data_IF_831342930314
#
_entry.id   IF_831342930314
#
_cell.length_a   1.000
_cell.length_b   1.000
_cell.length_c   1.000
_cell.angle_alpha   90.00
_cell.angle_beta   90.00
_cell.angle_gamma   90.00
#
_symmetry.space_group_name_H-M   'P 1'
#
loop_
_entity.id
_entity.type
_entity.pdbx_description
1 polymer ?
#
# COMPACT_ATOMS: atom_id res chain seq x y z
N UNK A 1 13.20 29.71 -4.11
CA UNK A 1 13.60 28.34 -4.61
C UNK A 1 14.54 27.90 -3.08
N UNK A 2 13.85 28.23 -2.11
CA UNK A 2 13.93 27.92 -0.69
C UNK A 2 12.59 27.20 -0.25
N UNK A 3 11.59 27.45 -0.39
CA UNK A 3 10.35 27.04 0.01
C UNK A 3 9.77 25.78 -0.45
N UNK A 4 9.98 25.63 -1.74
CA UNK A 4 9.69 24.15 -2.66
C UNK A 4 10.30 23.26 -2.22
N UNK A 5 11.59 23.19 -2.00
CA UNK A 5 12.28 22.21 -1.46
C UNK A 5 12.04 21.84 0.16
N UNK A 6 11.26 22.19 0.46
CA UNK A 6 11.19 22.21 2.19
C UNK A 6 9.38 21.43 2.55
N UNK A 7 8.97 21.33 1.72
CA UNK A 7 7.63 20.63 2.08
C UNK A 7 7.99 19.49 2.13
N UNK A 8 7.78 18.84 0.91
CA UNK A 8 7.97 16.87 0.37
C UNK A 8 9.24 16.64 1.32
N UNK A 9 10.71 17.53 1.18
CA UNK A 9 11.86 17.22 2.06
C UNK A 9 11.45 16.73 3.28
N UNK A 10 10.88 17.54 4.36
CA UNK A 10 9.68 17.92 5.63
C UNK A 10 9.42 16.24 5.70
N UNK A 11 8.26 15.53 5.03
CA UNK A 11 7.25 14.41 5.18
C UNK A 11 8.43 13.64 5.24
N UNK A 12 8.92 12.72 4.02
CA UNK A 12 9.88 12.47 4.37
C UNK A 12 10.83 11.96 5.73
N UNK A 13 11.91 12.73 5.74
CA UNK A 13 12.41 13.34 7.01
C UNK A 13 12.07 12.75 8.63
N UNK A 14 10.55 13.46 8.91
CA UNK A 14 9.97 13.17 9.65
C UNK A 14 9.50 11.28 10.40
N UNK A 15 9.14 10.78 9.07
CA UNK A 15 9.11 9.33 8.96
C UNK A 15 10.52 8.63 9.30
N UNK A 16 11.52 9.08 8.82
CA UNK A 16 12.66 8.45 8.82
C UNK A 16 13.50 8.58 10.02
N UNK A 17 13.44 9.73 10.65
CA UNK A 17 13.80 10.15 11.71
C UNK A 17 12.84 9.86 12.97
N UNK A 18 11.46 9.38 12.63
CA UNK A 18 10.52 8.85 13.93
C UNK A 18 11.23 7.67 13.84
N UNK A 19 11.09 6.86 12.88
CA UNK A 19 11.65 5.19 12.54
C UNK A 19 13.13 5.38 13.83
N UNK A 20 13.98 6.01 13.27
CA UNK A 20 15.33 5.43 14.04
C UNK A 20 15.37 6.05 15.81
N UNK A 21 14.04 7.55 15.69
CA UNK A 21 14.40 7.42 17.39
C UNK A 21 12.90 6.26 17.84
N UNK A 22 12.23 5.32 17.45
CA UNK A 22 11.62 4.96 18.27
C UNK A 22 12.33 3.45 18.20
N UNK A 23 13.26 3.35 17.20
CA UNK A 23 14.34 1.88 17.42
C UNK A 23 15.23 2.68 18.46
N UNK A 24 15.98 3.51 18.30
CA UNK A 24 16.73 4.22 19.45
C UNK A 24 16.10 3.52 21.13
N UNK A 25 15.02 4.21 21.34
CA UNK A 25 14.45 4.28 22.58
C UNK A 25 13.88 3.16 22.85
N UNK A 26 13.58 2.04 21.64
CA UNK A 26 12.38 0.91 22.02
C UNK A 26 13.07 -0.22 21.69
N UNK A 27 14.00 -0.37 21.38
CA UNK A 27 14.98 -1.45 20.66
C UNK A 27 16.47 -1.50 21.11
N UNK A 28 16.49 -0.46 21.32
CA UNK A 28 18.61 -0.28 21.91
C UNK A 28 19.05 0.34 20.67
N UNK A 29 18.61 0.16 19.41
CA UNK A 29 19.74 0.51 18.18
C UNK A 29 20.39 1.85 18.21
N UNK A 30 21.32 1.82 16.93
CA UNK A 30 21.88 3.13 17.52
C UNK A 30 20.56 4.57 16.08
N UNK A 31 20.91 5.46 16.86
CA UNK A 31 19.90 6.38 16.16
C UNK A 31 20.93 7.10 14.82
N UNK A 32 20.17 7.04 13.52
CA UNK A 32 21.22 7.67 12.49
C UNK A 32 20.41 8.75 12.15
N UNK A 33 21.08 10.30 11.98
CA UNK A 33 20.15 11.18 11.64
C UNK A 33 21.27 11.94 10.22
N UNK A 34 21.09 10.96 8.99
CA UNK A 34 21.34 11.87 7.70
C UNK A 34 20.42 13.02 7.11
N UNK A 35 20.74 13.88 6.82
CA UNK A 35 20.74 14.98 6.26
C UNK A 35 20.66 14.46 4.83
N UNK A 36 18.88 14.46 4.16
CA UNK A 36 18.75 14.52 3.04
C UNK A 36 19.53 15.77 1.92
N UNK A 37 19.90 14.98 1.31
CA UNK A 37 20.76 15.86 0.35
C UNK A 37 19.48 16.86 -1.28
N UNK A 38 19.90 18.20 -1.56
CA UNK A 38 19.41 18.61 -2.72
C UNK A 38 19.77 17.98 -4.08
N UNK A 39 20.50 17.42 -4.16
CA UNK A 39 21.12 16.81 -5.22
C UNK A 39 20.02 15.36 -5.54
N UNK A 40 19.65 14.89 -4.93
CA UNK A 40 19.39 13.20 -4.50
C UNK A 40 17.76 13.39 -4.62
N UNK A 41 16.92 12.53 -5.79
CA UNK A 41 15.79 12.34 -5.67
C UNK A 41 14.90 12.01 -4.34
N UNK A 42 14.08 11.82 -3.85
CA UNK A 42 13.08 11.66 -3.22
C UNK A 42 13.56 10.02 -2.73
N UNK A 43 13.81 8.88 -3.24
CA UNK A 43 13.57 7.49 -3.67
C UNK A 43 15.15 7.51 -2.98
N UNK A 44 16.30 8.53 -3.42
CA UNK A 44 17.89 8.32 -3.23
C UNK A 44 17.69 8.55 -2.04
N UNK A 45 17.47 9.23 -1.65
CA UNK A 45 17.10 10.26 0.35
C UNK A 45 16.57 9.70 0.81
N UNK A 46 15.42 8.95 0.39
CA UNK A 46 14.68 7.67 1.52
C UNK A 46 16.08 6.47 1.66
N UNK A 47 16.15 6.01 0.43
CA UNK A 47 17.62 5.06 0.98
C UNK A 47 18.56 5.36 1.53
N UNK A 48 19.16 6.85 1.40
CA UNK A 48 20.61 6.78 1.98
C UNK A 48 19.98 7.65 3.08
N UNK A 49 19.12 8.21 3.23
CA UNK A 49 18.82 8.13 5.44
C UNK A 49 18.65 6.90 6.36
N UNK A 50 18.03 5.60 5.46
CA UNK A 50 17.61 4.95 6.20
C UNK A 50 18.59 3.53 6.48
N UNK A 51 19.12 4.16 5.81
CA UNK A 51 20.95 3.05 6.01
C UNK A 51 21.94 3.59 6.70
N UNK A 52 22.38 2.68 7.73
CA UNK A 52 23.83 3.08 8.54
C UNK A 52 24.53 3.77 7.38
N UNK A 53 25.16 2.56 6.79
CA UNK A 53 26.38 3.45 5.51
C UNK A 53 26.23 4.40 4.59
N UNK A 54 24.47 5.16 4.58
CA UNK A 54 24.38 5.54 3.12
C UNK A 54 24.46 5.08 2.00
N UNK A 55 24.58 3.95 1.43
CA UNK A 55 24.77 3.13 0.22
C UNK A 55 23.23 2.61 0.17
N UNK A 56 23.20 2.70 -1.41
CA UNK A 56 22.47 2.52 -2.31
C UNK A 56 22.77 2.08 -3.72
N UNK A 57 22.24 1.28 -4.37
CA UNK A 57 22.56 1.26 -5.92
C UNK A 57 21.39 2.21 -6.82
N UNK A 58 22.11 2.11 -7.94
CA UNK A 58 21.02 3.05 -8.61
C UNK A 58 19.48 2.28 -9.30
N UNK A 59 19.75 0.60 -9.45
CA UNK A 59 18.98 -0.25 -9.57
C UNK A 59 17.61 0.15 -8.22
N UNK A 60 18.35 0.49 -6.97
CA UNK A 60 17.57 0.49 -5.84
C UNK A 60 16.44 1.55 -5.65
N UNK A 61 17.43 2.74 -6.17
CA UNK A 61 17.03 4.07 -6.18
C UNK A 61 15.89 3.64 -7.43
N UNK A 62 15.96 3.79 -8.30
CA UNK A 62 15.03 3.39 -9.57
C UNK A 62 14.12 2.59 -9.49
N UNK A 63 13.65 1.42 -8.47
CA UNK A 63 12.83 0.83 -8.50
C UNK A 63 12.22 1.60 -7.27
N UNK A 64 12.45 1.93 -5.99
CA UNK A 64 11.84 3.09 -5.01
C UNK A 64 11.30 4.17 -5.60
N UNK A 65 11.97 4.73 -6.90
CA UNK A 65 11.18 5.98 -7.72
C UNK A 65 9.76 5.43 -8.12
N UNK A 66 9.94 4.08 -8.83
CA UNK A 66 8.87 3.72 -9.76
C UNK A 66 7.68 3.30 -8.57
N UNK A 67 7.83 3.26 -7.75
CA UNK A 67 7.00 2.49 -6.69
C UNK A 67 6.58 3.62 -6.33
N UNK A 68 7.30 4.52 -5.95
CA UNK A 68 6.50 6.03 -5.36
C UNK A 68 5.49 6.46 -6.26
N UNK A 69 5.78 6.66 -8.04
CA UNK A 69 5.29 6.94 -8.77
C UNK A 69 4.00 6.18 -8.90
N UNK A 70 3.84 5.00 -9.20
CA UNK A 70 3.06 3.99 -9.08
C UNK A 70 1.83 4.13 -8.06
N UNK A 71 2.05 4.25 -6.48
CA UNK A 71 1.55 4.78 -5.54
C UNK A 71 1.07 5.94 -5.82
N UNK A 72 1.29 7.16 -6.28
CA UNK A 72 1.05 8.23 -6.11
C UNK A 72 0.07 9.11 -6.37
N UNK A 73 -0.74 8.13 -7.72
CA UNK A 73 -2.64 8.19 -7.92
C UNK A 73 -3.21 7.25 -8.05
N UNK A 74 -4.67 6.91 -7.69
CA UNK A 74 -5.34 6.27 -8.13
C UNK A 74 -7.08 6.58 -8.11
N UNK A 75 -6.66 7.46 -8.56
CA UNK A 75 -8.09 8.49 -8.65
C UNK A 75 -9.19 8.95 -7.17
N UNK A 76 -10.23 9.59 -8.13
CA UNK A 76 -10.87 10.36 -6.76
C UNK A 76 -11.66 9.36 -6.15
N UNK A 77 -12.17 8.04 -6.14
CA UNK A 77 -12.91 7.07 -5.61
C UNK A 77 -11.99 6.15 -4.57
N UNK A 78 -10.95 6.70 -4.27
CA UNK A 78 -10.01 5.96 -3.16
C UNK A 78 -9.92 6.40 -2.20
N UNK A 79 -10.25 5.58 -1.04
CA UNK A 79 -10.71 5.81 -0.08
C UNK A 79 -10.06 7.36 0.71
N UNK A 80 -8.75 7.29 0.69
CA UNK A 80 -8.16 8.53 1.19
C UNK A 80 -8.19 9.73 -0.02
N UNK A 81 -7.87 9.48 -0.73
CA UNK A 81 -8.64 10.55 -2.19
C UNK A 81 -9.87 11.11 -1.86
N UNK A 82 -10.97 10.18 -1.71
CA UNK A 82 -12.33 10.91 -1.53
C UNK A 82 -12.63 11.27 -0.21
N UNK A 83 -11.75 11.24 0.94
CA UNK A 83 -11.92 11.70 2.07
C UNK A 83 -11.01 13.31 2.10
N UNK A 84 -9.93 13.20 1.27
CA UNK A 84 -9.53 14.40 0.51
C UNK A 84 -10.72 15.29 0.25
N UNK A 85 -10.84 15.05 -0.51
CA UNK A 85 -12.27 15.49 -1.43
C UNK A 85 -13.66 15.84 -0.70
N UNK A 86 -13.76 14.94 0.38
CA UNK A 86 -15.16 15.00 0.98
C UNK A 86 -14.75 16.44 1.83
N UNK A 87 -13.54 16.58 2.89
CA UNK A 87 -13.36 16.90 3.57
C UNK A 87 -12.60 18.87 2.96
N UNK A 88 -12.36 18.94 1.92
CA UNK A 88 -11.95 19.75 1.08
C UNK A 88 -13.51 20.27 0.57
N UNK A 89 -14.29 19.78 0.84
CA UNK A 89 -15.82 20.60 -0.20
C UNK A 89 -16.27 21.24 0.94
N UNK A 90 -15.98 20.55 2.47
CA UNK A 90 -16.65 21.60 3.45
C UNK A 90 -16.01 22.29 3.71
N UNK A 91 -15.00 23.36 2.79
CA UNK A 91 -14.16 24.68 3.54
C UNK A 91 -12.99 24.20 4.11
N UNK A 92 -12.52 23.26 4.89
CA UNK A 92 -11.23 23.11 6.08
C UNK A 92 -10.02 22.97 5.45
N UNK A 93 -8.92 23.32 5.88
CA UNK A 93 -7.74 23.96 5.67
C UNK A 93 -6.93 22.26 5.32
N UNK A 94 -6.06 23.27 4.59
CA UNK A 94 -4.99 21.82 3.90
C UNK A 94 -4.31 20.88 5.37
N UNK A 95 -4.34 21.27 6.11
CA UNK A 95 -3.42 20.26 7.36
C UNK A 95 -4.65 19.39 7.74
N UNK A 96 -5.68 19.91 7.91
CA UNK A 96 -6.80 19.35 8.40
C UNK A 96 -7.58 17.87 7.69
N UNK A 97 -7.81 18.53 6.24
CA UNK A 97 -7.78 17.35 5.12
C UNK A 97 -6.61 16.46 4.42
N UNK A 98 -5.27 16.82 4.94
CA UNK A 98 -4.46 15.89 5.18
C UNK A 98 -4.35 14.84 5.99
N UNK A 99 -4.28 15.14 7.19
CA UNK A 99 -4.84 14.52 8.24
C UNK A 99 -5.57 13.38 8.19
N UNK A 100 -6.99 13.73 8.24
CA UNK A 100 -7.93 13.04 7.21
C UNK A 100 -7.69 11.88 6.50
N UNK A 101 -6.90 12.32 5.49
CA UNK A 101 -6.82 11.35 4.49
C UNK A 101 -5.41 10.48 4.99
N UNK A 102 -4.74 10.84 5.82
CA UNK A 102 -3.69 9.77 6.77
C UNK A 102 -4.32 8.81 7.78
N UNK A 103 -5.68 9.40 8.26
CA UNK A 103 -6.50 8.65 8.96
C UNK A 103 -7.23 7.53 8.44
N UNK A 104 -7.79 7.96 7.46
CA UNK A 104 -8.23 6.70 6.20
C UNK A 104 -7.41 5.84 5.60
N UNK A 105 -5.87 6.74 5.26
CA UNK A 105 -4.82 5.29 4.82
C UNK A 105 -4.60 4.44 5.70
N UNK A 106 -3.99 4.97 6.85
CA UNK A 106 -3.54 4.03 8.14
C UNK A 106 -4.29 3.25 8.52
N UNK A 107 -5.37 2.83 8.46
CA UNK A 107 -6.17 1.70 8.37
C UNK A 107 -5.97 0.64 7.45
N UNK A 108 -5.80 -1.15 8.27
CA UNK A 108 -5.13 -1.91 8.22
C UNK A 108 -6.11 -2.73 6.54
N UNK A 109 -7.58 -1.98 6.07
CA UNK A 109 -7.90 -2.40 4.84
C UNK A 109 -7.70 -1.84 3.94
N UNK A 110 -6.26 -0.73 3.88
CA UNK A 110 -6.24 0.32 3.08
C UNK A 110 -5.03 0.30 3.02
N UNK A 111 -4.07 1.37 3.25
CA UNK A 111 -2.75 1.06 3.75
C UNK A 111 -2.03 0.15 3.96
N UNK A 112 -2.38 -0.76 4.47
CA UNK A 112 -1.88 -2.07 5.18
C UNK A 112 -1.57 -3.03 3.93
N UNK A 113 -2.48 -3.42 2.98
CA UNK A 113 -2.72 -4.18 2.49
C UNK A 113 -1.21 -4.72 1.38
N UNK A 114 0.08 -4.07 1.34
CA UNK A 114 0.84 -4.85 0.87
C UNK A 114 1.51 -5.50 2.50
N UNK A 115 1.89 -4.60 3.90
CA UNK A 115 1.89 -5.90 4.50
C UNK A 115 1.61 -7.22 4.75
N UNK A 116 0.53 -7.06 4.61
CA UNK A 116 -0.62 -8.38 4.51
C UNK A 116 -0.13 -9.43 3.58
N UNK A 117 0.16 -8.96 2.37
CA UNK A 117 0.88 -9.09 1.51
C UNK A 117 2.22 -10.62 1.54
N UNK A 118 3.25 -9.52 2.01
CA UNK A 118 4.67 -9.91 3.18
C UNK A 118 4.05 -11.16 4.17
N UNK A 119 3.45 -10.86 4.99
CA UNK A 119 2.90 -11.91 5.88
C UNK A 119 2.40 -13.00 5.92
N UNK A 120 1.74 -13.04 4.63
CA UNK A 120 1.17 -14.50 3.73
C UNK A 120 2.32 -15.00 3.26
N UNK A 121 2.84 -14.65 2.37
CA UNK A 121 4.12 -15.44 1.78
C UNK A 121 4.99 -15.69 2.66
N UNK A 122 4.99 -15.19 3.91
CA UNK A 122 6.18 -15.73 5.02
C UNK A 122 5.33 -16.61 5.02
N UNK A 123 4.49 -16.99 5.42
CA UNK A 123 3.42 -17.77 6.23
C UNK A 123 3.59 -18.77 4.92
N UNK A 124 3.32 -18.85 3.67
CA UNK A 124 3.19 -19.83 2.60
C UNK A 124 4.99 -20.58 2.88
N UNK A 125 5.88 -19.72 2.82
CA UNK A 125 7.64 -20.04 3.09
C UNK A 125 8.09 -20.82 4.16
N UNK A 126 6.95 -20.92 5.12
CA UNK A 126 7.09 -21.63 6.57
C UNK A 126 6.30 -22.59 6.50
N UNK A 127 5.31 -23.12 5.67
CA UNK A 127 4.38 -24.17 5.51
C UNK A 127 4.59 -24.65 4.41
N UNK A 128 4.94 -24.31 3.56
CA UNK A 128 5.68 -25.28 2.39
C UNK A 128 7.19 -25.46 1.95
N UNK A 129 7.39 -26.72 1.91
CA UNK A 129 8.74 -27.39 2.19
C UNK A 129 9.75 -26.97 0.68
N UNK A 130 8.77 -26.91 -0.44
CA UNK A 130 8.93 -26.83 -1.89
C UNK A 130 7.88 -26.12 -2.44
N UNK A 131 8.66 -25.08 -2.46
CA UNK A 131 8.21 -23.79 -3.28
C UNK A 131 8.11 -24.17 -4.99
N UNK A 132 9.01 -24.77 -5.97
CA UNK A 132 8.25 -25.21 -6.42
C UNK A 132 7.46 -26.26 -7.39
N UNK A 133 7.05 -27.13 -6.04
CA UNK A 133 5.92 -27.70 -6.39
C UNK A 133 4.37 -27.19 -6.22
N UNK A 134 3.99 -26.60 -7.80
CA UNK A 134 2.76 -26.09 -7.79
C UNK A 134 0.96 -26.48 -7.05
N UNK A 135 1.32 -27.85 -6.76
CA UNK A 135 0.25 -28.47 -6.28
C UNK A 135 0.47 -28.14 -4.73
N UNK A 136 1.53 -28.27 -4.48
CA UNK A 136 1.82 -28.07 -2.54
C UNK A 136 1.57 -27.02 -2.04
N UNK A 137 1.73 -25.71 -3.16
CA UNK A 137 1.45 -24.44 -3.17
C UNK A 137 0.24 -24.42 -3.46
N UNK A 138 -0.95 -24.69 -4.11
CA UNK A 138 -2.09 -24.84 -4.31
C UNK A 138 -3.13 -25.14 -3.59
N UNK A 139 -2.71 -26.19 -2.83
CA UNK A 139 -3.10 -26.62 -1.57
C UNK A 139 -2.69 -25.94 -0.28
N UNK A 140 -2.05 -25.20 -0.21
CA UNK A 140 -1.75 -24.13 1.24
C UNK A 140 -2.06 -22.93 0.44
N UNK A 141 -2.90 -22.63 -0.57
CA UNK A 141 -3.79 -21.59 -0.99
C UNK A 141 -5.17 -22.07 -0.68
N UNK A 142 -5.90 -23.20 -0.95
CA UNK A 142 -6.93 -23.42 -0.74
C UNK A 142 -6.95 -23.64 1.08
N UNK A 143 -5.76 -23.95 1.71
CA UNK A 143 -6.40 -23.61 3.31
C UNK A 143 -6.34 -22.07 3.67
N UNK A 144 -5.67 -21.45 3.17
CA UNK A 144 -5.63 -20.06 3.26
C UNK A 144 -7.51 -19.52 3.00
N UNK A 145 -8.04 -19.94 1.75
CA UNK A 145 -9.08 -19.33 1.20
C UNK A 145 -10.12 -20.38 2.63
N UNK A 146 -9.86 -21.35 2.86
CA UNK A 146 -10.82 -22.20 3.78
C UNK A 146 -10.73 -21.72 5.14
N UNK A 147 -9.85 -20.84 5.78
CA UNK A 147 -10.04 -20.13 6.84
C UNK A 147 -8.55 -21.12 8.20
N UNK A 148 -8.19 -22.16 7.39
CA UNK A 148 -7.50 -23.38 7.42
C UNK A 148 -5.65 -22.75 8.30
N UNK A 149 -5.55 -21.75 7.50
CA UNK A 149 -3.97 -21.18 7.75
C UNK A 149 -4.46 -19.71 7.75
N UNK A 150 -2.67 -19.30 8.14
CA UNK A 150 -2.53 -17.68 7.81
C UNK A 150 -3.43 -17.12 9.25
N UNK A 151 -3.73 -15.56 8.53
CA UNK A 151 -4.55 -14.83 9.22
C UNK A 151 -6.45 -15.59 10.14
N UNK A 152 -6.66 -16.43 9.37
CA UNK A 152 -8.20 -17.30 9.12
C UNK A 152 -8.94 -16.56 8.36
N UNK A 153 -8.94 -15.15 7.55
CA UNK A 153 -10.03 -14.49 7.04
C UNK A 153 -10.23 -15.17 5.35
N UNK A 154 -9.79 -16.19 5.24
CA UNK A 154 -9.91 -16.59 3.67
C UNK A 154 -9.53 -15.78 2.23
N UNK A 155 -8.41 -15.11 2.87
CA UNK A 155 -8.02 -14.02 1.54
C UNK A 155 -7.01 -14.49 1.32
N UNK A 156 -6.73 -14.25 -0.21
CA UNK A 156 -5.45 -14.17 -1.09
C UNK A 156 -4.88 -12.62 -1.31
N UNK A 157 -3.88 -12.09 -0.67
CA UNK A 157 -4.17 -10.97 -0.50
C UNK A 157 -3.02 -10.25 -1.55
N UNK A 158 -3.39 -8.88 -2.07
CA UNK A 158 -2.71 -8.76 -2.90
C UNK A 158 -3.66 -9.49 -4.72
N UNK A 159 -4.54 -9.83 -4.47
CA UNK A 159 -5.40 -10.60 -5.50
C UNK A 159 -6.67 -9.77 -5.43
N UNK A 160 -7.18 -9.44 -6.37
CA UNK A 160 -8.43 -8.56 -6.99
C UNK A 160 -8.15 -7.23 -6.71
N UNK A 161 -9.18 -6.13 -7.42
CA UNK A 161 -9.14 -4.57 -7.19
C UNK A 161 -10.51 -4.54 -7.07
N UNK A 162 -10.68 -3.29 -7.16
CA UNK A 162 -12.41 -2.84 -7.38
C UNK A 162 -12.59 -1.95 -8.66
N UNK A 163 -11.61 -1.52 -9.38
CA UNK A 163 -11.64 -1.12 -10.64
C UNK A 163 -10.90 -2.24 -12.05
N UNK A 164 -10.01 -3.03 -11.43
CA UNK A 164 -9.19 -3.71 -12.42
C UNK A 164 -9.38 -5.30 -12.29
N UNK A 165 -9.97 -5.63 -13.68
CA UNK A 165 -10.46 -6.79 -13.24
C UNK A 165 -9.82 -7.66 -14.18
N UNK A 166 -9.18 -7.51 -14.86
CA UNK A 166 -8.67 -8.07 -16.14
C UNK A 166 -6.58 -8.21 -15.51
N UNK A 167 -6.31 -7.00 -15.67
CA UNK A 167 -4.98 -6.54 -14.86
C UNK A 167 -4.51 -5.04 -14.20
N UNK A 168 -3.95 -5.04 -13.27
CA UNK A 168 -3.34 -3.65 -12.81
C UNK A 168 -2.51 -3.52 -13.96
N UNK A 169 -2.73 -2.33 -14.50
CA UNK A 169 -1.11 -2.19 -15.22
C UNK A 169 -0.03 -1.42 -14.70
N UNK A 170 -0.35 -1.27 -13.13
CA UNK A 170 0.79 -0.59 -11.92
C UNK A 170 1.29 -2.00 -11.71
N UNK A 171 0.64 -3.02 -11.46
CA UNK A 171 1.35 -4.03 -11.34
C UNK A 171 2.61 -4.73 -12.31
N UNK A 172 2.11 -4.58 -13.46
CA UNK A 172 2.39 -5.19 -14.87
C UNK A 172 3.73 -4.28 -14.93
N UNK A 173 3.85 -2.69 -14.92
CA UNK A 173 5.16 -2.35 -14.85
C UNK A 173 5.81 -2.44 -13.77
N UNK A 174 5.58 -2.46 -12.92
CA UNK A 174 6.08 -2.88 -11.86
C UNK A 174 7.10 -3.94 -11.40
N UNK A 175 6.26 -4.99 -12.14
CA UNK A 175 6.92 -6.29 -12.03
C UNK A 175 7.82 -6.72 -12.74
N UNK A 176 8.26 -5.68 -14.22
CA UNK A 176 9.95 -6.04 -14.58
C UNK A 176 10.64 -5.69 -13.98
N UNK A 177 10.44 -4.43 -12.97
CA UNK A 177 11.66 -3.83 -11.94
C UNK A 177 12.12 -4.69 -10.80
N UNK A 178 10.92 -5.82 -10.78
CA UNK A 178 11.01 -6.51 -9.59
C UNK A 178 11.57 -7.61 -9.71
N UNK A 179 11.33 -8.23 -11.34
CA UNK A 179 12.18 -9.35 -11.22
C UNK A 179 13.99 -8.81 -11.52
N UNK A 180 14.06 -7.87 -12.00
CA UNK A 180 15.66 -7.13 -12.18
C UNK A 180 16.30 -7.36 -10.54
N UNK A 181 15.35 -6.23 -9.85
CA UNK A 181 16.28 -6.46 -8.58
C UNK A 181 16.11 -7.85 -7.38
N UNK A 182 15.31 -8.30 -7.72
CA UNK A 182 14.95 -10.22 -7.28
C UNK A 182 16.69 -10.84 -7.96
N UNK A 183 16.75 -10.85 -9.09
CA UNK A 183 18.72 -11.37 -9.59
C UNK A 183 19.77 -10.78 -8.47
N UNK A 184 19.21 -9.42 -8.58
CA UNK A 184 20.46 -8.64 -7.87
C UNK A 184 20.71 -8.49 -6.31
N UNK A 185 19.60 -9.21 -5.93
CA UNK A 185 19.64 -9.50 -4.41
C UNK A 185 19.53 -10.47 -3.91
N UNK A 186 19.71 -11.80 -4.99
CA UNK A 186 19.56 -12.99 -5.03
C UNK A 186 18.29 -13.92 -4.41
N UNK A 187 17.37 -12.99 -4.44
CA UNK A 187 15.71 -13.39 -4.43
C UNK A 187 15.17 -13.78 -5.77
N UNK A 188 15.76 -14.07 -6.52
CA UNK A 188 15.22 -14.83 -7.69
C UNK A 188 14.13 -16.15 -7.48
N UNK A 189 14.40 -17.44 -6.43
CA UNK A 189 13.44 -18.02 -5.88
C UNK A 189 12.17 -17.93 -5.57
N UNK A 190 12.03 -16.39 -4.66
CA UNK A 190 11.08 -15.54 -4.06
C UNK A 190 10.28 -15.06 -4.73
N UNK A 191 10.94 -14.22 -5.88
CA UNK A 191 10.51 -13.81 -6.84
C UNK A 191 9.23 -14.93 -7.99
N UNK A 192 10.25 -16.34 -7.91
CA UNK A 192 9.59 -17.40 -8.50
C UNK A 192 8.12 -17.55 -8.06
N UNK A 193 8.31 -17.75 -6.79
CA UNK A 193 7.11 -18.16 -6.32
C UNK A 193 6.06 -17.03 -6.20
N UNK A 194 6.45 -15.63 -5.81
CA UNK A 194 5.38 -14.72 -6.32
C UNK A 194 5.16 -14.89 -7.61
N UNK A 195 5.37 -15.25 -8.58
CA UNK A 195 4.87 -15.40 -10.12
C UNK A 195 4.21 -16.97 -10.03
N UNK A 196 4.45 -17.40 -9.59
CA UNK A 196 3.63 -19.01 -9.02
C UNK A 196 2.55 -18.23 -8.76
N UNK A 197 2.36 -17.74 -7.68
CA UNK A 197 0.75 -17.41 -6.96
C UNK A 197 0.24 -16.82 -7.71
N UNK A 198 0.68 -15.59 -8.41
CA UNK A 198 0.51 -14.34 -9.47
C UNK A 198 -0.91 -15.20 -10.52
N UNK A 199 -0.16 -16.24 -10.80
CA UNK A 199 -0.88 -16.71 -12.19
C UNK A 199 -1.90 -17.98 -11.62
N UNK A 200 -1.49 -19.11 -10.45
CA UNK A 200 -2.42 -20.01 -9.68
C UNK A 200 -3.70 -19.62 -9.34
N UNK A 201 -3.27 -17.95 -8.28
CA UNK A 201 -4.54 -17.54 -7.31
C UNK A 201 -5.60 -17.11 -7.95
N UNK A 202 -6.18 -16.58 -9.17
CA UNK A 202 -7.14 -16.29 -10.08
C UNK A 202 -8.29 -17.41 -10.25
N UNK A 203 -7.54 -19.15 -10.21
CA UNK A 203 -8.14 -20.12 -10.75
C UNK A 203 -8.68 -20.44 -9.36
N UNK A 204 -7.82 -20.69 -8.26
CA UNK A 204 -7.87 -21.16 -6.97
C UNK A 204 -9.09 -20.29 -6.44
N UNK A 205 -9.19 -18.82 -6.67
CA UNK A 205 -9.95 -18.16 -6.06
C UNK A 205 -11.51 -18.20 -6.46
N UNK A 206 -11.42 -18.67 -7.92
CA UNK A 206 -12.79 -18.63 -8.66
C UNK A 206 -13.04 -20.41 -8.83
N UNK A 207 -12.89 -21.04 -8.57
CA UNK A 207 -13.30 -21.80 -8.21
C UNK A 207 -14.23 -22.16 -6.52
N UNK A 208 -13.56 -20.93 -5.45
CA UNK A 208 -14.40 -21.32 -4.36
C UNK A 208 -15.71 -20.18 -4.67
N UNK A 209 -15.33 -19.08 -5.06
CA UNK A 209 -16.17 -17.69 -5.16
C UNK A 209 -16.75 -17.86 -6.41
N UNK A 210 -18.00 -17.32 -6.72
CA UNK A 210 -18.60 -16.90 -7.91
C UNK A 210 -18.23 -15.35 -8.36
N UNK A 211 -17.18 -15.28 -8.72
CA UNK A 211 -16.73 -14.08 -8.88
C UNK A 211 -16.92 -13.85 -10.69
N UNK A 212 -17.78 -12.66 -10.65
CA UNK A 212 -18.75 -12.40 -12.14
C UNK A 212 -17.24 -11.47 -12.81
N UNK A 213 -16.51 -11.09 -11.46
CA UNK A 213 -15.11 -10.39 -12.49
C UNK A 213 -14.05 -10.98 -12.14
N UNK A 214 -12.89 -10.88 -13.26
CA UNK A 214 -11.62 -11.56 -13.24
C UNK A 214 -10.92 -10.75 -12.13
N UNK A 215 -9.70 -11.86 -11.28
CA UNK A 215 -9.52 -11.44 -10.51
C UNK A 215 -7.59 -11.48 -11.12
N UNK A 216 -6.79 -10.46 -10.35
CA UNK A 216 -5.59 -9.99 -11.08
C UNK A 216 -4.92 -9.61 -10.02
N UNK A 217 -3.33 -10.04 -9.63
CA UNK A 217 -2.75 -8.98 -9.27
C UNK A 217 -3.12 -7.51 -9.14
N UNK A 218 -2.63 -6.91 -7.94
CA UNK A 218 -3.01 -5.31 -7.89
C UNK A 218 -1.51 -5.11 -7.44
N UNK A 219 -1.36 -3.95 -7.48
CA UNK A 219 0.17 -3.13 -6.98
C UNK A 219 1.10 -3.70 -5.57
N UNK A 220 -0.27 -3.79 -4.51
CA UNK A 220 0.14 -4.14 -3.64
C UNK A 220 1.05 -5.95 -3.15
N UNK A 221 0.87 -6.32 -4.53
CA UNK A 221 1.31 -8.05 -4.65
C UNK A 221 2.74 -7.74 -4.78
N UNK A 222 3.50 -6.73 -5.10
CA UNK A 222 4.98 -6.87 -5.67
C UNK A 222 5.68 -5.66 -4.41
N UNK A 223 4.37 -4.52 -4.25
CA UNK A 223 5.61 -3.46 -3.71
C UNK A 223 5.73 -4.15 -2.32
N UNK A 224 5.43 -4.54 -1.56
CA UNK A 224 5.83 -5.24 -0.36
C UNK A 224 6.97 -6.00 -0.15
N UNK A 225 6.93 -6.73 -1.91
CA UNK A 225 8.19 -7.84 -1.66
C UNK A 225 9.41 -6.92 -2.61
N UNK A 226 9.11 -5.69 -2.87
CA UNK A 226 10.12 -4.65 -3.54
C UNK A 226 10.72 -3.93 -2.15
N UNK A 227 10.07 -3.90 -1.59
CA UNK A 227 10.22 -2.56 0.13
C UNK A 227 11.44 -3.49 0.98
N UNK A 228 10.78 -5.21 1.12
CA UNK A 228 11.92 -6.30 1.67
C UNK A 228 13.22 -6.25 1.07
N UNK A 229 13.10 -6.10 -0.48
CA UNK A 229 14.29 -6.61 -1.21
C UNK A 229 15.55 -4.98 -0.61
N UNK A 230 14.33 -3.80 -0.47
CA UNK A 230 15.17 -2.74 -0.36
C UNK A 230 15.47 -2.47 1.44
N UNK A 231 15.36 -3.61 2.14
CA UNK A 231 15.46 -4.10 3.40
C UNK A 231 14.73 -2.60 4.19
N UNK A 232 13.63 -1.94 3.90
CA UNK A 232 12.72 -0.67 4.34
C UNK A 232 12.18 -1.67 5.61
N UNK A 233 11.94 -0.79 6.64
CA UNK A 233 11.07 -1.94 7.65
C UNK A 233 9.78 -1.88 7.34
N UNK A 234 9.19 -3.33 8.04
CA UNK A 234 7.70 -3.03 8.03
C UNK A 234 6.58 -1.84 8.34
N UNK A 235 7.27 -1.22 9.23
CA UNK A 235 6.80 0.09 10.22
C UNK A 235 6.62 1.04 9.20
N UNK A 236 7.60 1.30 7.91
CA UNK A 236 7.68 2.35 6.59
C UNK A 236 6.90 1.96 5.53
N UNK A 237 6.29 0.89 5.61
CA UNK A 237 5.44 0.30 4.57
C UNK A 237 4.47 1.55 4.06
N UNK A 238 3.42 1.47 5.24
CA UNK A 238 2.16 2.61 5.05
C UNK A 238 2.93 4.09 4.99
N UNK A 239 3.86 4.61 5.77
CA UNK A 239 4.51 5.94 5.67
C UNK A 239 4.82 6.08 4.05
N UNK A 240 5.88 5.40 3.42
CA UNK A 240 6.32 5.48 2.08
C UNK A 240 4.94 5.25 1.26
N UNK A 241 3.94 5.05 1.43
CA UNK A 241 2.88 5.06 0.66
C UNK A 241 2.32 6.36 0.81
N UNK A 242 2.33 6.74 2.00
CA UNK A 242 1.98 7.89 2.61
C UNK A 242 2.72 9.34 1.78
N UNK A 243 3.64 8.87 1.79
CA UNK A 243 4.60 10.21 1.18
C UNK A 243 4.79 10.36 -0.32
N UNK A 244 4.32 8.80 -0.62
CA UNK A 244 3.93 9.21 -2.58
C UNK A 244 2.19 9.49 -2.51
N UNK A 245 1.54 9.56 -2.07
CA UNK A 245 -0.13 9.62 -1.93
C UNK A 245 0.09 11.13 -2.06
N UNK A 246 0.47 11.28 -0.83
CA UNK A 246 0.45 13.35 -0.38
C UNK A 246 0.36 13.97 -2.12
N UNK A 247 1.10 13.73 -3.00
CA UNK A 247 1.31 14.26 -4.49
C UNK A 247 -0.24 14.29 -4.99
N UNK A 248 -0.92 12.42 -5.40
CA UNK A 248 -2.08 13.11 -5.32
C UNK A 248 -3.36 13.52 -4.92
N UNK A 249 -3.15 13.30 -3.48
CA UNK A 249 -4.34 14.30 -2.53
C UNK A 249 -4.39 15.61 -2.94
N UNK A 250 -3.27 15.95 -2.55
CA UNK A 250 -2.77 17.48 -3.02
C UNK A 250 -3.56 18.00 -4.37
N UNK A 251 -3.21 17.12 -5.49
CA UNK A 251 -3.89 17.56 -6.91
C UNK A 251 -5.10 17.15 -6.85
N UNK A 252 -5.76 16.56 -6.35
CA UNK A 252 -7.68 16.25 -5.79
C UNK A 252 -8.08 17.45 -5.32
N UNK A 253 -7.19 17.94 -4.22
CA UNK A 253 -7.68 19.13 -3.26
C UNK A 253 -7.78 20.47 -4.22
N UNK A 254 -6.51 20.45 -4.82
CA UNK A 254 -6.48 21.98 -5.77
C UNK A 254 -7.46 21.49 -7.07
N UNK A 255 -7.89 20.50 -7.67
CA UNK A 255 -9.10 20.67 -8.23
C UNK A 255 -10.36 20.71 -7.94
N UNK A 256 -10.72 20.24 -6.23
CA UNK A 256 -11.64 20.03 -5.79
C UNK A 256 -12.05 21.95 -5.13
N UNK A 257 -11.15 22.51 -5.13
CA UNK A 257 -11.02 23.76 -4.90
C UNK A 257 -11.20 25.07 -5.85
N UNK A 258 -10.80 24.47 -7.23
CA UNK A 258 -11.69 25.13 -8.71
C UNK A 258 -12.43 24.91 -8.82
N UNK A 259 -12.95 23.78 -8.82
CA UNK A 259 -14.27 23.13 -9.36
C UNK A 259 -15.21 23.00 -8.00
N UNK A 260 -15.32 23.76 -7.23
CA UNK A 260 -16.17 23.52 -5.97
C UNK A 260 -17.36 24.33 -6.35
N UNK A 261 -18.49 24.05 -6.39
CA UNK A 261 -19.73 24.79 -5.98
C UNK A 261 -20.10 24.05 -4.64
N UNK A 262 -20.43 23.14 -4.12
CA UNK A 262 -21.19 22.65 -3.25
C UNK A 262 -20.22 21.58 -2.58
N UNK A 263 -20.86 21.43 -1.21
CA UNK A 263 -20.15 20.26 0.06
C UNK A 263 -21.14 18.54 -0.93
N UNK A 264 -19.65 17.74 -1.15
CA UNK A 264 -20.34 16.97 -1.41
C UNK A 264 -21.28 16.38 -0.50
N UNK A 265 -22.34 15.78 -0.84
CA UNK A 265 -23.60 14.57 -0.20
C UNK A 265 -23.77 13.64 -0.96
N UNK A 266 -23.24 12.48 -0.61
CA UNK A 266 -23.73 11.26 -1.59
C UNK A 266 -25.42 11.20 -1.15
N UNK A 267 -25.75 10.67 -2.38
CA UNK A 267 -27.27 10.34 -1.96
C UNK A 267 -27.51 9.02 -1.53
N UNK A 268 -27.85 8.76 -0.62
CA UNK A 268 -28.53 7.06 0.41
C UNK A 268 -29.73 7.18 0.37
N UNK A 269 -30.40 5.91 0.55
CA UNK A 269 -31.37 5.10 0.92
C UNK A 269 -31.72 4.00 1.44
N UNK A 270 -32.54 4.29 2.49
CA UNK A 270 -32.81 3.64 3.83
C UNK A 270 -33.34 2.33 2.94
N UNK A 271 -33.00 1.30 3.31
CA UNK A 271 -32.92 -0.26 2.91
C UNK A 271 -33.82 -1.22 4.18
N UNK A 272 -34.18 -0.36 5.30
CA UNK A 272 -34.89 -0.56 6.52
C UNK A 272 -36.44 -0.47 5.86
N UNK A 273 -37.06 -1.42 6.43
CA UNK A 273 -38.76 -1.16 5.95
C UNK A 273 -39.10 -0.35 7.00
N UNK A 274 -40.34 0.84 6.31
CA UNK A 274 -41.01 1.51 7.56
C UNK A 274 -41.33 1.25 8.24
N UNK A 275 -41.23 1.50 9.77
CA UNK A 275 -41.41 0.96 10.74
C UNK A 275 -42.54 1.56 11.66
N UNK A 276 -43.80 1.76 11.88
CA UNK A 276 -44.60 2.47 12.89
C UNK A 276 -43.88 3.37 14.10
N UNK A 277 -44.28 4.51 14.15
CA UNK A 277 -43.82 5.01 15.32
C UNK A 277 -44.51 4.76 16.65
N UNK A 278 -43.16 3.88 17.19
CA UNK A 278 -43.88 3.55 19.04
C UNK A 278 -43.86 4.82 19.89
N UNK A 279 -45.26 5.43 20.39
CA UNK A 279 -44.47 6.71 21.58
C UNK A 279 -44.11 5.82 22.66
N UNK A 280 -43.42 6.97 23.55
CA UNK A 280 -42.23 6.74 24.30
C UNK A 280 -43.05 6.16 25.34
N UNK A 281 -43.86 6.06 25.50
CA UNK A 281 -45.13 5.32 26.75
C UNK A 281 -45.83 4.05 26.30
N UNK A 282 -45.34 3.57 24.99
CA UNK A 282 -45.47 2.17 24.72
C UNK A 282 -44.55 1.49 24.04
N UNK A 283 -43.56 1.91 24.49
CA UNK A 283 -41.89 1.36 24.36
C UNK A 283 -41.74 0.34 25.07
#
# INVERSE_FOLDING_TARGET
DDVESRGLGDVYKRQVYGYHAYNHYSNDESMYIHRPQKKLSTAENLLMMLRPDKQYTELEAKVLDTALVLHMEHGGGNNSTFTTRVVTSSGSDTYSVVAAALSSLKGPKHGGANIKVVEMMRDIEAHVSDWTDEDAVRVYLNKILNKEAFDGKGLIYGMGHAVYSLSDPRAQVFKSFVEKLAVAKGRDKDFALYSMIERMAPEVISQKSRIYKGVSANVDFYSGFVYSMLEIPLELYTPIFAIARIVGWSAHRIEELINMDKIIRPAYKSVMQELEYVPLDQR
#
